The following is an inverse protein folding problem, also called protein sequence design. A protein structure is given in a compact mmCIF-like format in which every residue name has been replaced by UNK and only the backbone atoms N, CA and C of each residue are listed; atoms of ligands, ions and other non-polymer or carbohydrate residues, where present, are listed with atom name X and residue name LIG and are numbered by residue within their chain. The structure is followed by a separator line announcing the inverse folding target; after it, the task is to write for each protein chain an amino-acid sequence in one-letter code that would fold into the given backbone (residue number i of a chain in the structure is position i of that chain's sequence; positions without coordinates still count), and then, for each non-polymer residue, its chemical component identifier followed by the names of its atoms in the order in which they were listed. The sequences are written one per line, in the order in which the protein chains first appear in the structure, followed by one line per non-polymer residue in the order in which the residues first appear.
data_IF_869786203785
#
_entry.id   IF_869786203785
#
_cell.length_a   1.000
_cell.length_b   1.000
_cell.length_c   1.000
_cell.angle_alpha   90.00
_cell.angle_beta   90.00
_cell.angle_gamma   90.00
#
_symmetry.space_group_name_H-M   'P 1'
#
loop_
_entity.id
_entity.type
_entity.pdbx_description
1 polymer ?
#
# COMPACT_ATOMS: atom_id res chain seq x y z
N UNK A 1 51.07 4.00 -25.25
CA UNK A 1 49.69 4.88 -24.54
C UNK A 1 48.62 4.32 -25.49
N UNK A 2 48.14 3.31 -24.35
CA UNK A 2 47.47 3.58 -23.51
C UNK A 2 47.19 2.70 -22.81
N UNK A 3 47.74 2.14 -21.25
CA UNK A 3 47.88 1.02 -20.68
C UNK A 3 47.15 1.44 -19.37
N UNK A 4 45.50 1.61 -19.03
CA UNK A 4 44.82 1.89 -17.95
C UNK A 4 43.65 1.06 -17.83
N UNK A 5 43.26 -0.25 -18.51
CA UNK A 5 42.32 -0.76 -19.17
C UNK A 5 42.45 -2.02 -17.57
N UNK A 6 43.53 -2.37 -17.06
CA UNK A 6 43.55 -3.20 -15.86
C UNK A 6 43.09 -2.97 -14.89
N UNK A 7 43.43 -1.22 -14.07
CA UNK A 7 42.51 -0.96 -13.10
C UNK A 7 40.82 -0.51 -12.15
N UNK A 8 40.56 -0.06 -13.63
CA UNK A 8 39.13 -0.23 -13.18
C UNK A 8 38.28 -1.37 -12.69
N UNK A 9 38.43 -2.64 -13.19
CA UNK A 9 37.84 -4.00 -13.24
C UNK A 9 38.24 -4.46 -11.74
N UNK A 10 39.07 -3.98 -11.26
CA UNK A 10 39.29 -4.42 -9.60
C UNK A 10 38.44 -4.35 -8.77
N UNK A 11 37.69 -3.12 -8.69
CA UNK A 11 36.31 -2.91 -7.84
C UNK A 11 35.28 -2.91 -7.82
N UNK A 12 34.86 -4.29 -9.08
CA UNK A 12 33.42 -4.64 -9.37
C UNK A 12 33.25 -6.30 -8.72
N UNK A 13 34.09 -6.72 -8.38
CA UNK A 13 34.32 -8.00 -8.33
C UNK A 13 33.47 -8.31 -6.71
N UNK A 14 33.46 -7.04 -5.77
CA UNK A 14 33.25 -7.30 -3.85
C UNK A 14 31.78 -6.87 -3.69
N UNK A 15 31.40 -6.06 -5.26
CA UNK A 15 30.10 -5.08 -4.51
C UNK A 15 28.80 -6.17 -3.84
N UNK A 16 29.10 -5.74 -2.56
CA UNK A 16 27.58 -6.41 -1.98
C UNK A 16 26.42 -5.16 -2.51
N UNK A 17 25.49 -5.59 -2.87
CA UNK A 17 23.92 -4.85 -3.21
C UNK A 17 24.04 -3.97 -2.02
N UNK A 18 23.95 -2.66 -2.05
CA UNK A 18 23.81 -1.33 -1.03
C UNK A 18 22.30 -1.67 -0.72
N UNK A 19 21.53 -0.91 0.26
CA UNK A 19 20.16 -0.44 0.82
C UNK A 19 19.44 -0.09 -0.88
N UNK A 20 18.81 -0.88 -1.12
CA UNK A 20 18.03 -0.55 -1.98
C UNK A 20 18.40 -1.18 -3.30
N UNK A 21 19.06 -1.91 -3.47
CA UNK A 21 19.57 -3.22 -4.80
C UNK A 21 19.61 -4.54 -4.99
N UNK A 22 19.26 -4.95 -5.55
CA UNK A 22 19.41 -6.91 -5.91
C UNK A 22 19.70 -7.07 -7.23
N UNK A 23 20.16 -8.28 -7.40
CA UNK A 23 20.76 -9.03 -8.43
C UNK A 23 19.37 -9.39 -9.63
N UNK A 24 19.44 -9.24 -10.80
CA UNK A 24 18.56 -9.93 -11.96
C UNK A 24 18.81 -11.15 -11.63
N UNK A 25 17.99 -11.84 -11.27
CA UNK A 25 17.68 -13.28 -11.63
C UNK A 25 18.19 -14.40 -13.07
N UNK A 26 18.24 -13.59 -14.24
CA UNK A 26 18.33 -14.04 -15.19
C UNK A 26 19.84 -13.72 -15.69
N UNK A 27 20.22 -12.70 -15.61
CA UNK A 27 21.98 -12.24 -16.12
C UNK A 27 22.50 -12.00 -14.65
N UNK A 28 22.76 -11.76 -13.56
CA UNK A 28 23.32 -11.47 -12.58
C UNK A 28 23.57 -10.29 -12.08
N UNK A 29 23.23 -9.31 -12.81
CA UNK A 29 23.22 -7.89 -12.91
C UNK A 29 22.85 -7.31 -11.23
N UNK A 30 23.65 -6.22 -11.01
CA UNK A 30 22.94 -5.38 -9.69
C UNK A 30 22.09 -4.43 -10.80
N UNK A 31 20.70 -4.31 -9.99
CA UNK A 31 19.74 -3.56 -10.46
C UNK A 31 18.83 -2.63 -8.99
N UNK A 32 18.39 -2.15 -9.76
CA UNK A 32 17.19 -1.59 -8.26
C UNK A 32 15.86 -2.53 -8.19
N UNK A 33 15.92 -2.28 -6.69
CA UNK A 33 14.44 -3.22 -6.31
C UNK A 33 13.54 -2.76 -7.08
N UNK A 34 13.20 -1.54 -7.01
CA UNK A 34 12.21 -0.56 -7.81
C UNK A 34 12.19 -1.45 -9.17
N UNK A 35 13.25 -1.60 -10.05
CA UNK A 35 13.23 -1.96 -11.71
C UNK A 35 12.18 -3.36 -11.44
N UNK A 36 10.92 -2.70 -12.55
CA UNK A 36 10.08 -3.57 -12.87
C UNK A 36 11.03 -4.69 -13.91
N UNK A 37 11.36 -3.98 -14.73
CA UNK A 37 12.42 -4.58 -16.21
C UNK A 37 14.12 -4.29 -15.73
N UNK A 38 14.55 -5.41 -16.19
CA UNK A 38 15.99 -5.42 -16.15
C UNK A 38 16.59 -4.38 -17.31
N UNK A 39 17.65 -3.48 -17.41
CA UNK A 39 17.98 -2.57 -18.31
C UNK A 39 18.81 -3.01 -19.14
N UNK A 40 19.22 -4.18 -18.29
CA UNK A 40 20.12 -5.27 -19.37
C UNK A 40 20.08 -6.26 -20.22
N UNK A 41 18.69 -7.05 -19.89
CA UNK A 41 18.82 -8.44 -20.57
C UNK A 41 17.01 -7.68 -20.95
N UNK A 42 16.63 -7.23 -20.27
CA UNK A 42 14.91 -6.58 -20.39
C UNK A 42 13.70 -7.88 -19.91
N UNK A 43 14.38 -8.74 -19.30
CA UNK A 43 13.95 -9.68 -18.13
C UNK A 43 12.87 -8.78 -17.35
N UNK A 44 11.79 -9.30 -16.91
CA UNK A 44 10.84 -8.76 -15.33
C UNK A 44 11.79 -9.12 -14.15
N UNK A 45 12.03 -8.85 -13.18
CA UNK A 45 12.79 -8.99 -11.99
C UNK A 45 11.79 -8.52 -10.88
N UNK A 46 11.01 -7.41 -11.54
CA UNK A 46 9.92 -7.16 -10.15
C UNK A 46 9.00 -6.94 -10.71
N UNK A 47 7.71 -6.75 -9.52
CA UNK A 47 5.79 -6.63 -9.79
C UNK A 47 6.32 -5.36 -10.10
N UNK A 48 5.21 -4.91 -10.71
CA UNK A 48 4.51 -3.42 -10.92
C UNK A 48 3.96 -2.99 -9.67
N UNK A 49 4.50 -2.06 -9.29
CA UNK A 49 3.66 -1.03 -7.60
C UNK A 49 2.21 -0.99 -8.60
N UNK A 50 1.41 -1.94 -8.52
CA UNK A 50 0.02 -1.23 -8.73
C UNK A 50 -0.43 -0.47 -7.51
N UNK A 51 -0.79 0.61 -7.44
CA UNK A 51 -1.37 1.05 -6.59
C UNK A 51 -2.48 0.68 -5.93
N UNK A 52 -2.40 -0.63 -5.11
CA UNK A 52 -3.16 -1.55 -4.33
C UNK A 52 -4.15 -0.82 -3.61
N UNK A 53 -4.98 -0.78 -4.83
CA UNK A 53 -6.55 -0.18 -3.77
C UNK A 53 -6.70 0.62 -2.31
N UNK A 54 -5.68 1.56 -2.72
CA UNK A 54 -5.50 2.43 -1.33
C UNK A 54 -6.54 3.12 -0.93
N UNK A 55 -7.55 2.24 0.47
CA UNK A 55 -8.65 2.60 1.43
C UNK A 55 -8.95 4.06 1.17
N UNK A 56 -9.51 5.05 0.86
CA UNK A 56 -9.09 6.73 0.56
C UNK A 56 -9.95 7.02 2.52
N UNK A 57 -9.40 7.34 3.29
CA UNK A 57 -9.93 7.67 4.28
C UNK A 57 -10.95 8.49 4.28
N UNK A 58 -10.94 9.40 3.36
CA UNK A 58 -11.85 10.21 2.84
C UNK A 58 -13.40 10.10 2.41
N UNK A 59 -13.23 8.72 1.41
CA UNK A 59 -14.23 7.80 0.93
C UNK A 59 -15.11 7.12 2.65
N UNK A 60 -14.32 6.83 3.02
CA UNK A 60 -15.05 5.96 4.63
C UNK A 60 -15.55 6.90 5.25
N UNK A 61 -15.77 8.36 5.57
CA UNK A 61 -15.56 8.84 6.11
C UNK A 61 -16.85 9.82 5.28
N UNK A 62 -16.71 10.18 4.31
CA UNK A 62 -18.24 10.20 3.13
C UNK A 62 -19.89 9.20 3.15
N UNK A 63 -18.94 8.06 3.50
CA UNK A 63 -19.93 7.22 3.10
C UNK A 63 -19.98 6.92 4.90
N UNK A 64 -19.83 7.12 5.97
CA UNK A 64 -20.12 6.77 7.24
C UNK A 64 -21.15 8.44 7.42
N UNK A 65 -21.06 9.14 6.74
CA UNK A 65 -22.42 10.73 6.64
C UNK A 65 -22.85 10.21 6.50
N UNK A 66 -23.19 10.14 4.88
CA UNK A 66 -24.50 9.67 4.33
C UNK A 66 -25.07 8.64 4.22
N UNK A 67 -24.08 7.31 4.55
CA UNK A 67 -24.75 6.44 4.35
C UNK A 67 -24.62 5.39 6.21
N UNK A 68 -24.38 6.14 6.77
CA UNK A 68 -24.10 6.04 8.20
C UNK A 68 -25.46 4.96 8.49
N UNK A 69 -26.51 5.26 8.70
CA UNK A 69 -27.87 4.32 8.79
C UNK A 69 -27.54 2.89 8.31
N UNK A 70 -27.06 2.47 7.46
CA UNK A 70 -26.83 1.33 6.85
C UNK A 70 -25.73 0.48 7.15
N UNK A 71 -24.56 1.39 7.63
CA UNK A 71 -23.21 0.66 8.28
C UNK A 71 -22.37 0.49 7.25
N UNK A 72 -22.43 0.70 5.88
CA UNK A 72 -22.00 0.65 4.49
C UNK A 72 -20.24 0.82 4.76
N UNK A 73 -19.72 2.21 5.13
CA UNK A 73 -18.63 2.48 5.33
C UNK A 73 -18.00 1.23 6.24
N UNK A 74 -18.50 0.18 7.49
CA UNK A 74 -17.48 -0.94 7.72
C UNK A 74 -17.63 -1.95 6.94
N UNK A 75 -18.16 -2.21 6.20
CA UNK A 75 -18.25 -2.90 4.78
C UNK A 75 -16.60 -2.47 4.07
N UNK A 76 -16.75 -0.93 3.44
CA UNK A 76 -15.48 -0.70 2.85
C UNK A 76 -14.76 -0.87 3.41
N UNK A 77 -14.54 -0.84 4.84
CA UNK A 77 -12.94 -1.33 5.87
C UNK A 77 -12.64 -2.86 5.72
N UNK A 78 -13.67 -3.13 4.86
CA UNK A 78 -13.38 -5.23 5.32
C UNK A 78 -14.08 -5.61 6.40
N UNK A 79 -14.08 -5.09 7.46
CA UNK A 79 -14.92 -5.66 8.36
C UNK A 79 -16.51 -5.86 8.39
N UNK A 80 -16.73 -6.47 7.34
CA UNK A 80 -17.78 -7.45 6.85
C UNK A 80 -19.02 -7.79 8.54
N UNK A 81 -18.35 -8.23 9.56
CA UNK A 81 -19.56 -8.60 10.78
C UNK A 81 -19.94 -7.76 11.12
N UNK A 82 -19.47 -6.54 11.67
CA UNK A 82 -19.69 -5.16 11.90
C UNK A 82 -20.61 -4.60 11.20
N UNK A 83 -20.44 -4.63 9.85
CA UNK A 83 -21.14 -3.94 9.10
C UNK A 83 -23.02 -4.79 9.10
N UNK A 84 -22.89 -6.07 8.83
CA UNK A 84 -24.16 -6.79 9.36
C UNK A 84 -24.79 -6.56 10.53
N UNK A 85 -24.22 -6.31 11.96
CA UNK A 85 -24.70 -5.68 12.93
C UNK A 85 -25.01 -4.99 12.89
N UNK A 86 -24.76 -3.68 12.50
CA UNK A 86 -25.11 -2.33 12.27
C UNK A 86 -26.24 -2.82 11.22
N UNK A 87 -26.30 -3.29 10.42
CA UNK A 87 -28.17 -3.60 9.21
C UNK A 87 -28.50 -4.45 10.00
N UNK A 88 -29.08 -5.30 10.87
CA UNK A 88 -29.87 -5.98 11.85
C UNK A 88 -29.82 -4.66 13.31
N UNK A 89 -29.28 -3.95 13.84
CA UNK A 89 -29.63 -2.72 14.51
C UNK A 89 -30.23 -1.38 13.90
N UNK A 90 -30.32 -1.47 12.58
CA UNK A 90 -30.86 -0.01 11.68
C UNK A 90 -32.06 0.07 12.53
N UNK A 91 -32.68 -0.65 12.79
CA UNK A 91 -34.27 -0.58 13.39
C UNK A 91 -34.48 0.30 14.68
N UNK A 92 -33.35 0.64 15.47
CA UNK A 92 -33.11 1.51 16.67
C UNK A 92 -32.47 2.87 16.84
N UNK A 93 -32.26 3.05 15.30
CA UNK A 93 -31.77 4.73 15.17
C UNK A 93 -30.50 5.11 15.81
N UNK A 94 -29.84 3.69 16.77
CA UNK A 94 -28.37 3.98 17.44
C UNK A 94 -27.26 3.90 16.28
N UNK A 95 -27.35 3.28 15.45
CA UNK A 95 -26.53 3.04 14.78
C UNK A 95 -25.91 4.68 13.91
N UNK A 96 -26.84 5.66 13.54
CA UNK A 96 -27.12 6.49 12.85
C UNK A 96 -26.33 7.44 13.58
N UNK A 97 -26.05 7.46 15.48
CA UNK A 97 -25.84 8.27 16.00
C UNK A 97 -23.73 7.53 16.04
N UNK A 98 -23.94 6.64 16.47
CA UNK A 98 -22.47 5.82 16.61
C UNK A 98 -22.00 6.25 14.69
N UNK A 99 -22.04 5.88 13.85
CA UNK A 99 -21.86 6.50 12.68
C UNK A 99 -21.33 7.82 12.41
N UNK A 100 -21.85 8.99 12.88
CA UNK A 100 -21.39 10.28 12.65
C UNK A 100 -20.06 10.32 13.42
N UNK A 101 -20.47 9.74 15.18
CA UNK A 101 -19.55 9.70 16.11
C UNK A 101 -18.19 9.16 15.29
N UNK A 102 -18.04 7.59 14.54
CA UNK A 102 -16.91 7.50 13.57
C UNK A 102 -16.34 7.92 12.55
N UNK A 103 -17.56 8.65 11.51
CA UNK A 103 -17.28 9.34 10.76
C UNK A 103 -16.37 11.17 11.33
N UNK A 104 -16.65 11.49 11.92
CA UNK A 104 -15.85 12.80 12.72
C UNK A 104 -14.73 11.90 12.96
N UNK A 105 -14.37 10.87 14.00
CA UNK A 105 -13.08 10.37 13.97
C UNK A 105 -12.47 9.95 13.45
N UNK A 106 -13.22 9.53 11.61
CA UNK A 106 -12.79 9.32 10.53
C UNK A 106 -11.87 10.37 10.14
N UNK A 107 -12.48 11.47 9.97
CA UNK A 107 -12.05 12.89 9.62
C UNK A 107 -11.23 13.07 10.26
N UNK A 108 -10.51 13.26 12.03
CA UNK A 108 -9.90 14.16 12.60
C UNK A 108 -8.73 13.19 12.60
N UNK A 109 -8.82 11.93 12.60
CA UNK A 109 -7.62 11.11 12.39
C UNK A 109 -6.58 11.12 11.22
N UNK A 110 -4.82 11.32 11.37
CA UNK A 110 -3.68 11.47 10.24
C UNK A 110 -4.37 9.92 9.41
N UNK A 111 -3.84 10.15 7.88
CA UNK A 111 -4.03 9.65 6.82
C UNK A 111 -2.84 8.57 7.31
N UNK A 112 -1.64 8.70 7.68
CA UNK A 112 -0.53 7.61 8.00
C UNK A 112 -0.84 6.51 9.08
N UNK A 113 -1.98 6.82 10.25
CA UNK A 113 -2.07 6.16 11.14
C UNK A 113 -3.54 4.92 10.32
N UNK A 114 -4.17 5.98 9.42
CA UNK A 114 -5.38 4.72 8.88
C UNK A 114 -4.77 3.89 7.95
N UNK A 115 -3.82 4.22 6.97
CA UNK A 115 -3.12 3.47 5.88
C UNK A 115 -2.52 2.46 6.87
N UNK A 116 -1.77 2.40 7.78
CA UNK A 116 -1.13 1.78 8.30
C UNK A 116 -2.22 0.54 9.07
N UNK A 117 -2.94 0.81 9.55
CA UNK A 117 -4.08 0.16 10.27
C UNK A 117 -5.54 -0.32 8.96
N UNK A 118 -5.39 -0.37 8.08
CA UNK A 118 -6.35 -0.47 7.33
C UNK A 118 -6.03 -0.74 5.32
N UNK A 119 -5.04 -0.29 5.12
CA UNK A 119 -4.58 -0.53 4.01
C UNK A 119 -2.83 -1.73 3.85
N UNK A 120 -2.63 -1.31 5.06
CA UNK A 120 -1.41 -2.59 5.32
C UNK A 120 -1.53 -4.11 5.33
N UNK A 121 -2.72 -4.65 4.52
CA UNK A 121 -2.97 -6.11 4.07
C UNK A 121 -2.54 -6.41 2.78
#
# INVERSE_FOLDING_TARGET
MDGNEGLAVLEVENASPKNGETYCKSCGKIINKQAVVCPHCGVQNGKLKTDSKERSKLVAALLAIFLGTLGIHKFYLGKIGMGILYIIFSWTIIPSIVSVIEGIIYLSMKQEKFDQKYNSY
#
